data_IF_019473072088
#
_entry.id   IF_019473072088
#
_cell.length_a   1.000
_cell.length_b   1.000
_cell.length_c   1.000
_cell.angle_alpha   90.00
_cell.angle_beta   90.00
_cell.angle_gamma   90.00
#
_symmetry.space_group_name_H-M   'P 1'
#
loop_
_entity.id
_entity.type
_entity.pdbx_description
1 polymer ?
#
# COMPACT_ATOMS: atom_id res chain seq x y z
N UNK A 1 -1.30 -1.22 -18.99
CA UNK A 1 -0.51 -2.47 -18.75
C UNK A 1 -1.63 -2.31 -17.62
N UNK A 2 -1.61 -3.82 -16.83
CA UNK A 2 -2.91 -3.84 -16.00
C UNK A 2 -2.15 -4.31 -14.95
N UNK A 3 -2.30 -3.60 -13.64
CA UNK A 3 -2.48 -3.90 -12.00
C UNK A 3 -3.32 -4.85 -11.80
N UNK A 4 -2.61 -5.98 -11.08
CA UNK A 4 -3.37 -6.90 -10.23
C UNK A 4 -3.33 -6.78 -8.93
N UNK A 5 -4.20 -6.98 -8.20
CA UNK A 5 -4.01 -6.74 -6.69
C UNK A 5 -4.80 -7.66 -6.20
N UNK A 6 -4.13 -8.89 -5.23
CA UNK A 6 -4.27 -9.82 -4.56
C UNK A 6 -4.58 -9.71 -3.10
N UNK A 7 -5.61 -10.00 -2.45
CA UNK A 7 -5.19 -9.41 -0.81
C UNK A 7 -5.24 -10.90 -0.04
N UNK A 8 -4.53 -10.97 1.32
CA UNK A 8 -4.72 -11.66 2.03
C UNK A 8 -5.55 -11.99 2.91
N UNK A 9 -6.08 -13.34 3.53
CA UNK A 9 -7.34 -13.68 4.32
C UNK A 9 -7.34 -12.26 5.15
N UNK A 10 -5.99 -12.02 5.93
CA UNK A 10 -6.13 -11.26 7.10
C UNK A 10 -6.74 -10.17 6.88
N UNK A 11 -6.69 -9.39 5.86
CA UNK A 11 -7.14 -8.14 5.60
C UNK A 11 -8.53 -8.13 5.09
N UNK A 12 -9.01 -9.56 4.53
CA UNK A 12 -10.15 -9.73 3.73
C UNK A 12 -11.47 -10.25 5.48
N UNK A 13 -10.62 -10.74 6.47
CA UNK A 13 -11.64 -11.00 7.66
C UNK A 13 -11.73 -9.67 8.94
N UNK A 14 -10.62 -8.63 8.49
CA UNK A 14 -10.94 -7.68 9.26
C UNK A 14 -11.83 -6.58 8.65
N UNK A 15 -11.76 -6.46 7.61
CA UNK A 15 -12.14 -4.79 6.95
C UNK A 15 -13.53 -5.21 6.48
N UNK A 16 -14.79 -4.80 6.08
CA UNK A 16 -15.55 -4.77 5.23
C UNK A 16 -15.74 -5.42 4.06
N UNK A 17 -16.01 -5.83 3.29
CA UNK A 17 -15.77 -6.14 1.87
C UNK A 17 -15.89 -4.58 0.68
N UNK A 18 -17.05 -3.86 1.05
CA UNK A 18 -16.91 -2.59 0.04
C UNK A 18 -15.39 -1.91 0.63
N UNK A 19 -15.15 -1.26 2.09
CA UNK A 19 -14.18 -0.70 2.24
C UNK A 19 -12.89 -1.74 1.73
N UNK A 20 -12.49 -2.78 1.76
CA UNK A 20 -11.54 -3.17 0.84
C UNK A 20 -11.77 -3.28 -0.40
N UNK A 21 -13.10 -3.45 -1.26
CA UNK A 21 -12.60 -2.81 -2.56
C UNK A 21 -12.46 -2.08 -3.21
N UNK A 22 -12.82 -0.77 -1.93
CA UNK A 22 -12.39 0.62 -2.08
C UNK A 22 -10.93 1.00 -2.21
N UNK A 23 -10.59 0.17 -1.37
CA UNK A 23 -8.65 0.56 -0.95
C UNK A 23 -8.33 -0.49 -1.37
N UNK A 24 -8.50 -1.35 -2.48
CA UNK A 24 -7.92 -2.08 -3.24
C UNK A 24 -7.86 -1.51 -4.42
N UNK A 25 -8.81 -0.60 -5.22
CA UNK A 25 -9.29 0.10 -6.34
C UNK A 25 -8.23 1.41 -6.16
N UNK A 26 -8.81 2.05 -5.30
CA UNK A 26 -7.23 3.50 -4.62
C UNK A 26 -5.90 2.68 -4.71
N UNK A 27 -5.50 1.75 -4.67
CA UNK A 27 -4.04 0.94 -4.53
C UNK A 27 -3.55 0.56 -5.77
N UNK A 28 -4.73 -0.04 -6.46
CA UNK A 28 -4.24 -0.34 -7.68
C UNK A 28 -4.16 0.62 -9.30
N UNK A 29 -4.94 1.84 -8.62
CA UNK A 29 -4.64 3.40 -9.48
C UNK A 29 -3.71 3.82 -9.13
N UNK A 30 -2.97 4.18 -7.85
CA UNK A 30 -1.87 4.35 -7.73
C UNK A 30 -0.66 3.45 -8.01
N UNK A 31 -0.98 2.28 -8.16
CA UNK A 31 0.74 1.62 -8.70
C UNK A 31 0.94 1.89 -9.73
N UNK A 32 -0.56 2.02 -10.76
CA UNK A 32 -0.81 2.21 -12.11
C UNK A 32 -0.24 3.67 -12.89
N UNK A 33 -0.65 4.60 -11.84
CA UNK A 33 -0.22 6.07 -12.13
C UNK A 33 0.74 6.88 -11.54
N UNK A 34 0.96 6.31 -10.40
CA UNK A 34 2.10 6.99 -9.40
C UNK A 34 1.10 7.94 -8.49
N UNK A 35 0.11 8.48 -9.13
CA UNK A 35 -0.73 9.68 -8.41
C UNK A 35 -1.43 8.86 -6.90
N UNK A 36 -0.78 9.32 -5.99
CA UNK A 36 -1.06 9.10 -4.38
C UNK A 36 -2.55 9.43 -3.92
N UNK A 37 -3.57 8.64 -3.75
CA UNK A 37 -4.52 9.03 -2.87
C UNK A 37 -3.92 9.88 -1.66
N UNK A 38 -5.00 10.80 -1.65
CA UNK A 38 -4.66 11.82 -0.12
C UNK A 38 -4.58 11.17 1.40
N UNK A 39 -5.46 9.79 1.33
CA UNK A 39 -5.13 8.90 2.50
C UNK A 39 -3.72 8.32 2.33
N UNK A 40 -2.96 8.28 2.06
CA UNK A 40 -1.63 7.31 1.21
C UNK A 40 -0.30 8.44 1.43
N UNK A 41 0.45 7.64 2.43
CA UNK A 41 1.22 8.99 2.67
C UNK A 41 2.91 8.29 2.32
N UNK A 42 3.91 8.06 2.91
CA UNK A 42 4.77 7.64 2.22
C UNK A 42 4.68 6.10 1.79
N UNK A 43 5.31 5.46 0.76
CA UNK A 43 5.49 4.43 -0.40
C UNK A 43 6.97 3.70 0.28
N UNK A 44 7.37 2.63 1.30
CA UNK A 44 8.39 2.35 1.31
C UNK A 44 9.01 1.08 1.44
N UNK A 45 10.23 0.85 0.75
CA UNK A 45 10.57 -0.67 1.01
C UNK A 45 10.97 -0.78 2.64
N UNK A 46 10.82 -1.82 3.47
CA UNK A 46 11.52 -2.67 4.26
C UNK A 46 12.64 -3.22 4.26
N UNK A 47 13.74 -2.53 5.01
CA UNK A 47 15.31 -3.11 4.39
C UNK A 47 15.53 -4.12 5.40
N UNK A 48 15.17 -4.63 6.34
CA UNK A 48 14.94 -5.11 7.58
C UNK A 48 14.32 -6.18 8.14
N UNK A 49 14.36 -7.59 8.49
CA UNK A 49 15.75 -8.76 8.76
C UNK A 49 15.52 -8.88 7.08
N UNK A 50 16.61 -9.50 6.57
CA UNK A 50 17.08 -9.92 5.20
C UNK A 50 15.92 -10.62 4.54
N UNK A 51 15.23 -11.34 5.15
CA UNK A 51 13.74 -12.15 4.65
C UNK A 51 12.87 -11.24 3.61
N UNK A 52 12.58 -9.84 4.77
CA UNK A 52 11.67 -8.81 4.12
C UNK A 52 11.93 -8.32 3.05
N UNK A 53 13.89 -8.08 3.18
CA UNK A 53 14.48 -7.56 1.83
C UNK A 53 14.42 -8.07 0.67
N UNK A 54 14.46 -9.62 0.63
CA UNK A 54 14.58 -10.50 -0.13
C UNK A 54 13.18 -11.22 -0.63
N UNK A 55 11.95 -10.79 0.38
CA UNK A 55 11.06 -10.81 -0.35
C UNK A 55 10.21 -9.24 -0.86
N UNK A 56 10.75 -8.93 -1.24
CA UNK A 56 10.36 -6.96 -1.46
C UNK A 56 9.40 -6.51 -1.24
N UNK A 57 9.07 -6.95 0.35
CA UNK A 57 8.48 -5.94 1.66
C UNK A 57 8.24 -5.01 0.97
N UNK A 58 7.19 -4.16 1.12
CA UNK A 58 7.14 -2.59 1.12
C UNK A 58 5.81 -2.43 2.23
N UNK A 59 5.46 -1.13 2.48
CA UNK A 59 4.92 -0.44 3.09
C UNK A 59 4.17 1.10 3.01
N UNK A 60 2.73 1.07 2.46
CA UNK A 60 2.33 2.66 2.06
C UNK A 60 1.74 2.98 3.90
N UNK A 61 2.10 3.98 4.15
CA UNK A 61 1.84 4.64 5.66
C UNK A 61 0.33 5.27 4.70
N UNK A 62 -0.71 4.49 5.86
CA UNK A 62 -2.37 4.85 5.65
C UNK A 62 -2.96 5.96 6.99
N UNK A 63 -3.40 7.17 6.04
CA UNK A 63 -3.89 7.84 6.90
C UNK A 63 -4.97 7.66 8.09
N UNK A 64 -4.58 7.54 9.36
CA UNK A 64 -5.04 7.83 10.19
C UNK A 64 -5.86 8.48 10.97
N UNK A 65 -4.96 8.96 12.32
CA UNK A 65 -5.91 10.19 13.24
C UNK A 65 -4.95 11.08 12.62
N UNK A 66 -3.72 11.10 11.75
CA UNK A 66 -2.88 12.24 11.80
C UNK A 66 -3.32 12.95 11.03
N UNK A 67 -3.15 14.65 11.14
CA UNK A 67 -3.16 15.75 10.19
C UNK A 67 -2.12 16.18 9.03
N UNK A 68 -2.29 15.40 8.53
CA UNK A 68 -1.31 16.09 7.24
C UNK A 68 -2.16 17.07 5.87
N UNK A 69 -1.83 17.83 6.25
CA UNK A 69 -2.12 19.14 5.64
C UNK A 69 -1.65 19.17 3.80
N UNK A 70 -2.89 19.57 3.24
CA UNK A 70 -2.60 19.44 1.48
C UNK A 70 -1.52 19.98 1.08
N UNK A 71 -0.31 20.48 1.80
CA UNK A 71 1.04 21.15 1.17
C UNK A 71 1.86 20.15 1.91
N UNK A 72 1.89 18.94 2.19
CA UNK A 72 3.15 17.87 3.27
C UNK A 72 3.16 17.29 1.51
N UNK A 73 4.25 17.44 1.01
CA UNK A 73 4.79 16.30 0.14
C UNK A 73 4.29 14.53 0.55
N UNK A 74 3.81 13.85 -0.24
CA UNK A 74 3.80 12.62 0.13
C UNK A 74 4.53 11.62 0.90
N UNK A 75 5.62 11.90 0.79
CA UNK A 75 7.28 11.34 1.59
C UNK A 75 6.79 11.37 3.01
N UNK A 76 6.98 13.13 3.30
CA UNK A 76 6.72 13.69 4.46
C UNK A 76 5.45 12.93 5.12
N UNK A 77 4.34 12.57 5.34
CA UNK A 77 3.31 11.89 5.73
C UNK A 77 3.70 10.55 6.52
N UNK A 78 4.20 10.43 7.30
CA UNK A 78 4.10 8.95 8.19
C UNK A 78 2.81 9.44 9.11
N UNK A 79 3.01 7.98 9.66
CA UNK A 79 1.41 7.10 10.46
C UNK A 79 1.93 6.38 10.97
N UNK A 80 1.27 5.67 12.25
CA UNK A 80 1.53 4.29 12.18
C UNK A 80 0.80 3.14 12.16
N UNK A 81 -0.13 3.26 11.12
CA UNK A 81 -0.91 2.38 9.92
C UNK A 81 -0.46 2.26 8.79
N UNK A 82 -0.16 0.90 8.35
CA UNK A 82 0.41 0.93 6.99
C UNK A 82 -0.38 -0.39 6.76
N UNK A 83 -0.32 -0.36 5.38
CA UNK A 83 -0.68 -1.10 3.73
C UNK A 83 0.37 -1.81 3.40
N UNK A 84 0.76 -2.98 4.24
CA UNK A 84 1.93 -3.91 3.03
C UNK A 84 1.39 -4.54 2.21
N UNK A 85 2.41 -4.73 1.60
CA UNK A 85 2.47 -4.84 0.32
C UNK A 85 3.91 -6.07 -0.02
N UNK A 86 3.61 -7.11 -1.59
CA UNK A 86 5.22 -7.36 -2.08
C UNK A 86 4.48 -7.29 -3.39
N UNK A 87 5.99 -7.44 -4.28
CA UNK A 87 5.00 -7.70 -5.71
C UNK A 87 5.23 -9.01 -5.97
N UNK A 88 4.35 -9.74 -7.20
CA UNK A 88 4.79 -10.82 -7.80
C UNK A 88 5.89 -11.33 -8.09
N UNK A 89 5.86 -12.69 -7.27
CA UNK A 89 7.70 -12.99 -8.33
C UNK A 89 7.73 -13.68 -9.58
N UNK A 90 6.70 -13.82 -9.75
CA UNK A 90 6.60 -14.23 -11.75
C UNK A 90 5.91 -12.70 -12.47
N UNK A 91 4.95 -12.32 -11.79
CA UNK A 91 4.55 -10.88 -12.60
C UNK A 91 5.26 -9.72 -11.68
N UNK A 92 6.00 -8.98 -12.01
CA UNK A 92 5.93 -7.29 -11.49
C UNK A 92 4.94 -6.50 -11.16
N UNK A 93 3.56 -6.56 -12.11
CA UNK A 93 2.37 -6.42 -12.46
C UNK A 93 1.11 -6.89 -11.46
N UNK A 94 2.00 -8.03 -10.64
CA UNK A 94 0.88 -8.47 -9.87
C UNK A 94 1.20 -7.97 -8.53
N UNK A 95 0.21 -7.81 -7.65
CA UNK A 95 0.56 -7.40 -5.98
C UNK A 95 0.02 -7.93 -5.25
N UNK A 96 0.61 -8.53 -3.69
CA UNK A 96 -0.02 -8.99 -2.52
C UNK A 96 -0.37 -8.57 -1.53
#
# INVERSE_FOLDING_TARGET
MEVKVFTSSLIRDTMQDSELASLVSEFREYKKTGNAPILFGRDASYNRPDAVLKADIHHVHLKGNENWSLNIVQFRRLSNLHLLYCRGFMNPMHIC
#
